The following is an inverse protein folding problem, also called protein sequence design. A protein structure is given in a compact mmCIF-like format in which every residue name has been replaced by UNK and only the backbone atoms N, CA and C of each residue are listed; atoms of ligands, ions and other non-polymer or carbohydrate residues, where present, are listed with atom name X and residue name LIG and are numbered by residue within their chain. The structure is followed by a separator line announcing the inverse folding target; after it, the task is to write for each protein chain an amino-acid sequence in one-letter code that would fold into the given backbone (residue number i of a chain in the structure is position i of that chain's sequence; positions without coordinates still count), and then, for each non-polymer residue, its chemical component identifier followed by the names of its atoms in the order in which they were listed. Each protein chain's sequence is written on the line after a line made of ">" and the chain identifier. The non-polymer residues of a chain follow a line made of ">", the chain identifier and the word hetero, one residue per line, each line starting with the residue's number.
data_IF_355741724911
#
_entry.id   IF_355741724911
#
_cell.length_a   1.000
_cell.length_b   1.000
_cell.length_c   1.000
_cell.angle_alpha   90.00
_cell.angle_beta   90.00
_cell.angle_gamma   90.00
#
_symmetry.space_group_name_H-M   'P 1'
#
loop_
_entity.id
_entity.type
_entity.pdbx_description
1 polymer ?
#
# COMPACT_ATOMS: atom_id res chain seq x y z
N UNK A 1 -27.81 15.99 -2.68
CA UNK A 1 -26.80 15.76 -1.92
C UNK A 1 -26.63 15.47 -0.53
N UNK A 2 -27.34 16.82 0.23
CA UNK A 2 -26.68 17.05 1.89
C UNK A 2 -27.82 15.93 2.33
N UNK A 3 -29.32 15.29 1.66
CA UNK A 3 -29.52 14.57 2.18
C UNK A 3 -29.66 13.18 1.86
N UNK A 4 -28.76 12.93 0.66
CA UNK A 4 -28.09 11.84 0.34
C UNK A 4 -27.09 10.98 1.49
N UNK A 5 -27.23 9.46 1.59
CA UNK A 5 -26.50 8.66 2.39
C UNK A 5 -25.81 7.54 2.00
N UNK A 6 -25.31 6.70 2.47
CA UNK A 6 -25.07 5.00 2.17
C UNK A 6 -25.46 4.11 3.55
N UNK A 7 -26.26 3.34 3.41
CA UNK A 7 -26.07 2.32 4.70
C UNK A 7 -25.34 0.84 4.09
N UNK A 8 -24.69 1.07 5.26
CA UNK A 8 -23.56 0.14 4.67
C UNK A 8 -23.57 -1.54 5.24
N UNK A 9 -23.83 -2.19 4.27
CA UNK A 9 -24.04 -4.03 4.54
C UNK A 9 -23.24 -4.65 5.07
N UNK A 10 -21.69 -4.54 4.00
CA UNK A 10 -20.53 -5.07 4.36
C UNK A 10 -19.63 -4.32 3.65
N UNK A 11 -18.22 -5.10 4.54
CA UNK A 11 -17.21 -4.46 4.67
C UNK A 11 -15.94 -6.08 4.17
N UNK A 12 -15.57 -5.94 2.49
CA UNK A 12 -14.41 -7.04 2.13
C UNK A 12 -13.16 -6.04 2.21
N UNK A 13 -12.19 -6.84 2.78
CA UNK A 13 -10.89 -6.75 2.03
C UNK A 13 -10.11 -6.81 0.78
N UNK A 14 -10.92 -8.19 0.87
CA UNK A 14 -9.78 -8.98 -0.84
C UNK A 14 -11.08 -9.56 -1.19
N UNK A 15 -11.85 -9.41 -2.33
CA UNK A 15 -11.36 -8.19 -3.00
C UNK A 15 -12.05 -6.54 -1.85
N UNK A 16 -11.47 -5.41 -1.98
CA UNK A 16 -11.48 -4.54 -1.26
C UNK A 16 -12.91 -3.90 -1.97
N UNK A 17 -14.37 -4.08 -1.45
CA UNK A 17 -15.09 -3.44 -1.87
C UNK A 17 -16.15 -3.54 -0.18
N UNK A 18 -16.42 -1.85 -0.50
CA UNK A 18 -17.76 -1.66 0.40
C UNK A 18 -19.37 -1.67 0.19
N UNK A 19 -19.48 -2.39 0.40
CA UNK A 19 -20.69 -3.10 -0.01
C UNK A 19 -21.75 -2.22 0.85
N UNK A 20 -22.57 -1.41 0.39
CA UNK A 20 -23.66 -0.63 0.92
C UNK A 20 -25.17 -0.40 -0.05
N UNK A 21 -25.69 0.72 0.80
CA UNK A 21 -27.40 0.79 0.45
C UNK A 21 -27.67 2.30 -0.32
N UNK A 22 -27.72 2.93 -1.62
CA UNK A 22 -27.80 4.28 -1.90
C UNK A 22 -28.94 4.54 -0.90
N UNK A 23 -29.20 5.76 -0.29
CA UNK A 23 -30.41 6.35 0.25
C UNK A 23 -30.71 7.77 0.02
N UNK A 24 -32.03 8.02 -0.69
CA UNK A 24 -31.96 8.99 -0.99
C UNK A 24 -33.45 9.62 -0.69
N UNK A 25 -33.16 10.68 0.11
CA UNK A 25 -33.88 11.94 1.28
C UNK A 25 -34.14 11.08 2.73
N UNK A 26 -33.25 9.42 3.19
CA UNK A 26 -33.24 8.90 4.40
C UNK A 26 -32.12 8.57 4.38
N UNK A 27 -31.77 8.20 5.82
CA UNK A 27 -30.71 7.61 6.04
C UNK A 27 -30.52 5.86 6.22
N UNK A 28 -31.63 5.45 5.64
CA UNK A 28 -31.74 3.68 5.62
C UNK A 28 -32.63 3.91 4.56
N UNK A 29 -32.75 2.42 3.93
CA UNK A 29 -33.64 2.43 3.21
C UNK A 29 -34.77 2.04 3.16
N UNK A 30 -35.79 1.95 2.47
CA UNK A 30 -37.50 1.66 2.76
C UNK A 30 -37.17 -0.05 2.63
N UNK A 31 -37.72 -1.20 2.96
CA UNK A 31 -37.73 -2.87 3.41
C UNK A 31 -38.47 -2.92 1.85
N UNK A 32 -39.22 -2.29 1.30
CA UNK A 32 -39.72 -2.67 0.31
C UNK A 32 -39.72 -1.20 -1.15
N UNK A 33 -39.39 -1.27 -2.22
CA UNK A 33 -39.05 -2.83 -2.93
C UNK A 33 -37.77 -2.75 -2.43
N UNK A 34 -37.37 -4.69 -2.57
CA UNK A 34 -35.81 -4.86 -2.01
C UNK A 34 -35.08 -3.78 -2.86
N UNK A 35 -34.15 -3.00 -1.99
CA UNK A 35 -33.07 -2.12 -2.28
C UNK A 35 -31.77 -2.66 -2.58
N UNK A 36 -31.39 -2.51 -4.10
CA UNK A 36 -30.01 -2.50 -4.61
C UNK A 36 -28.89 -2.33 -3.96
N UNK A 37 -28.36 -3.22 -3.85
CA UNK A 37 -26.57 -3.37 -3.13
C UNK A 37 -25.96 -2.62 -3.69
N UNK A 38 -25.29 -0.97 -3.84
CA UNK A 38 -23.95 -0.58 -4.26
C UNK A 38 -22.73 -1.02 -3.64
N UNK A 39 -21.71 -1.13 -4.71
CA UNK A 39 -20.30 -1.31 -4.14
C UNK A 39 -19.49 0.04 -4.42
N UNK A 40 -18.70 0.17 -3.55
CA UNK A 40 -18.15 1.94 -3.43
C UNK A 40 -16.51 1.01 -3.24
N UNK A 41 -15.56 1.88 -3.92
CA UNK A 41 -14.24 1.43 -3.51
C UNK A 41 -13.63 2.27 -2.15
N UNK A 42 -12.56 2.22 -1.53
CA UNK A 42 -12.22 2.37 -0.49
C UNK A 42 -11.64 3.70 -0.85
N UNK A 43 -11.33 4.62 -0.43
CA UNK A 43 -10.09 5.73 -0.51
C UNK A 43 -9.33 6.71 0.64
N UNK A 44 -8.54 5.80 1.09
CA UNK A 44 -8.03 6.91 1.91
C UNK A 44 -7.94 8.19 2.06
N UNK A 45 -8.09 9.45 2.87
CA UNK A 45 -8.13 10.73 2.64
C UNK A 45 -6.77 11.39 3.00
N UNK A 46 -5.76 10.64 1.85
CA UNK A 46 -5.32 11.44 1.09
C UNK A 46 -4.54 12.74 0.91
N UNK A 47 -3.99 13.71 1.20
CA UNK A 47 -3.31 14.95 0.59
C UNK A 47 -2.76 14.67 -0.97
N UNK A 48 -3.43 15.67 -1.93
CA UNK A 48 -2.91 15.74 -3.33
C UNK A 48 -3.44 14.28 -4.08
N UNK A 49 -4.46 14.09 -3.30
CA UNK A 49 -4.87 12.21 -4.36
C UNK A 49 -4.70 12.65 -5.78
N UNK A 50 -4.98 14.05 -6.45
CA UNK A 50 -4.87 14.15 -7.73
C UNK A 50 -3.69 14.56 -8.53
N UNK A 51 -2.82 14.44 -7.99
CA UNK A 51 -1.34 14.23 -7.88
C UNK A 51 -0.93 12.93 -8.44
N UNK A 52 0.45 12.72 -9.44
CA UNK A 52 0.73 10.90 -9.55
C UNK A 52 1.15 10.20 -8.12
N UNK A 53 2.33 11.07 -7.02
CA UNK A 53 2.84 11.43 -5.43
C UNK A 53 1.32 10.74 -4.95
N UNK A 54 0.21 11.64 -4.64
CA UNK A 54 -0.48 11.27 -3.83
C UNK A 54 -0.93 10.15 -3.82
N UNK A 55 -1.71 9.88 -5.23
CA UNK A 55 -2.31 8.16 -5.62
C UNK A 55 -1.53 7.22 -5.23
N UNK A 56 -0.23 7.64 -5.56
CA UNK A 56 0.91 5.97 -5.19
C UNK A 56 0.71 6.00 -4.07
N UNK A 57 0.84 7.20 -3.05
CA UNK A 57 0.96 7.13 -1.39
C UNK A 57 -0.06 6.68 -0.80
N UNK A 58 -1.45 6.85 -1.51
CA UNK A 58 -2.78 6.47 -1.12
C UNK A 58 -3.19 5.08 -1.96
N UNK A 59 -2.51 4.29 -2.56
CA UNK A 59 -2.59 2.88 -2.88
C UNK A 59 -1.66 2.34 -2.21
N UNK A 60 -0.85 2.64 -1.99
CA UNK A 60 0.26 1.91 -1.43
C UNK A 60 -0.28 1.65 0.40
N UNK A 61 -0.04 2.58 1.11
CA UNK A 61 -1.12 2.51 2.35
C UNK A 61 -2.19 1.75 2.38
N UNK A 62 -2.95 1.98 1.56
CA UNK A 62 -4.57 1.33 1.76
C UNK A 62 -3.94 0.03 1.01
N UNK A 63 -3.38 -0.73 0.80
CA UNK A 63 -3.32 -1.59 -0.15
C UNK A 63 -2.26 -2.28 1.81
N UNK A 64 -1.22 -1.62 2.01
CA UNK A 64 -0.86 -2.50 3.66
C UNK A 64 -1.95 -2.18 4.61
N UNK A 65 -2.77 -1.78 4.71
CA UNK A 65 -3.75 -1.68 5.83
C UNK A 65 -4.83 -2.92 5.48
N UNK A 66 -4.95 -2.97 4.02
CA UNK A 66 -6.07 -4.25 4.04
C UNK A 66 -5.24 -5.61 3.40
N UNK A 67 -4.05 -5.25 3.89
CA UNK A 67 -3.22 -7.04 4.03
C UNK A 67 -3.22 -7.37 5.59
N UNK A 68 -3.67 -5.99 6.67
CA UNK A 68 -2.48 -6.77 7.98
C UNK A 68 -3.79 -8.04 8.60
N UNK A 69 -5.05 -7.80 7.76
CA UNK A 69 -5.34 -9.34 8.08
C UNK A 69 -4.50 -10.63 7.96
N UNK A 70 -3.52 -10.29 7.22
CA UNK A 70 -2.87 -12.12 6.83
C UNK A 70 -1.94 -12.04 7.97
N UNK A 71 -1.54 -11.24 8.00
CA UNK A 71 -0.43 -11.70 9.60
C UNK A 71 -1.43 -11.91 10.97
N UNK A 72 -2.56 -11.15 10.92
CA UNK A 72 -3.46 -11.59 12.35
C UNK A 72 -3.86 -12.88 12.12
N UNK A 73 -4.13 -13.47 10.46
CA UNK A 73 -4.76 -15.17 10.22
C UNK A 73 -3.38 -15.86 10.87
N UNK A 74 -2.34 -15.82 10.13
CA UNK A 74 -1.17 -16.75 10.35
C UNK A 74 -0.75 -16.37 11.72
N UNK A 75 -0.68 -15.81 12.63
CA UNK A 75 -0.60 -15.83 14.14
C UNK A 75 -1.06 -16.61 14.42
N UNK A 76 -2.79 -16.53 13.97
CA UNK A 76 -3.39 -17.54 15.11
C UNK A 76 -3.90 -19.07 14.71
N UNK A 77 -3.04 -18.77 13.41
CA UNK A 77 -3.07 -20.30 13.34
C UNK A 77 -4.59 -20.40 12.13
N UNK A 78 -5.04 -19.83 11.39
CA UNK A 78 -6.18 -19.61 10.19
C UNK A 78 -5.47 -19.74 8.96
N UNK A 79 -5.68 -20.03 8.39
CA UNK A 79 -5.80 -20.76 6.55
C UNK A 79 -6.07 -19.50 6.26
N UNK A 80 -4.90 -18.94 5.36
CA UNK A 80 -4.99 -17.74 4.56
C UNK A 80 -4.73 -18.09 3.31
N UNK A 81 -4.42 -17.56 1.82
CA UNK A 81 -4.11 -17.36 0.93
C UNK A 81 -2.81 -16.67 0.73
N UNK A 82 -1.27 -17.67 0.52
CA UNK A 82 -0.19 -16.68 0.11
C UNK A 82 0.05 -16.58 -0.85
N UNK A 83 -0.85 -16.71 -1.98
CA UNK A 83 -0.02 -16.25 -3.34
C UNK A 83 -1.31 -15.26 -3.31
N UNK A 84 -1.87 -14.47 -2.90
CA UNK A 84 -2.68 -13.36 -3.20
C UNK A 84 -1.88 -12.18 -2.13
N UNK A 85 -1.30 -12.77 -0.86
CA UNK A 85 -0.58 -12.46 0.09
C UNK A 85 1.00 -11.76 -0.61
N UNK A 86 1.58 -12.77 -1.44
CA UNK A 86 2.81 -12.87 -2.48
C UNK A 86 2.67 -12.01 -3.29
N UNK A 87 1.41 -11.98 -3.96
CA UNK A 87 0.76 -11.22 -5.11
C UNK A 87 0.98 -9.14 -4.57
N UNK A 88 -0.06 -9.43 -3.67
CA UNK A 88 0.12 -7.85 -2.99
C UNK A 88 0.99 -7.12 -2.27
N UNK A 89 2.86 -8.09 -1.89
CA UNK A 89 3.27 -7.77 -1.61
C UNK A 89 4.58 -7.27 -2.70
N UNK A 90 3.99 -7.79 -3.91
CA UNK A 90 4.67 -7.72 -5.12
C UNK A 90 4.06 -6.06 -5.17
N UNK A 91 2.81 -5.66 -5.61
CA UNK A 91 1.97 -4.29 -5.66
C UNK A 91 2.92 -3.53 -4.92
N UNK A 92 2.61 -3.40 -3.42
CA UNK A 92 3.69 -2.56 -2.87
C UNK A 92 4.73 -2.34 -3.06
N UNK A 93 5.30 -2.86 -2.97
CA UNK A 93 7.10 -2.85 -3.45
C UNK A 93 7.27 -2.29 -5.17
N UNK A 94 5.90 -2.61 -6.08
CA UNK A 94 6.07 -1.54 -7.24
C UNK A 94 5.69 -0.70 -7.33
N UNK A 95 4.71 -0.02 -6.39
CA UNK A 95 4.71 1.03 -6.16
C UNK A 95 5.65 1.81 -5.23
N UNK A 96 6.35 1.57 -4.57
CA UNK A 96 7.24 2.12 -4.07
C UNK A 96 8.79 2.68 -5.18
N UNK A 97 8.55 1.63 -5.75
CA UNK A 97 9.93 1.97 -6.73
C UNK A 97 9.56 2.65 -7.78
N UNK A 98 7.92 3.22 -8.23
CA UNK A 98 7.53 4.03 -8.76
C UNK A 98 7.43 5.09 -8.11
N UNK A 99 7.29 5.36 -6.69
CA UNK A 99 7.19 6.42 -5.74
C UNK A 99 8.97 7.41 -5.91
N UNK A 100 9.63 5.82 -5.73
CA UNK A 100 11.38 6.00 -5.79
C UNK A 100 11.76 7.14 -6.85
N UNK A 101 11.56 6.38 -8.09
CA UNK A 101 11.62 7.09 -9.74
C UNK A 101 11.13 8.61 -9.60
N UNK A 102 9.98 8.36 -9.35
CA UNK A 102 9.26 10.04 -8.64
C UNK A 102 10.01 10.82 -8.46
N UNK A 103 10.54 10.39 -6.99
CA UNK A 103 11.62 11.61 -6.18
C UNK A 103 12.51 11.81 -7.09
N UNK A 104 13.37 10.28 -7.78
CA UNK A 104 14.64 10.67 -8.12
C UNK A 104 14.24 11.69 -9.28
N UNK A 105 13.67 11.64 -9.80
CA UNK A 105 13.59 12.62 -11.50
C UNK A 105 13.27 13.72 -10.68
N UNK A 106 13.24 13.95 -9.77
CA UNK A 106 12.44 15.21 -9.04
C UNK A 106 14.07 16.19 -8.19
N UNK A 107 14.89 14.99 -7.98
CA UNK A 107 15.57 15.70 -7.67
C UNK A 107 15.83 15.21 -5.62
N UNK A 108 14.81 14.67 -5.17
CA UNK A 108 14.67 14.60 -3.59
C UNK A 108 15.13 13.26 -3.29
N UNK A 109 16.97 13.74 -3.02
CA UNK A 109 17.45 12.09 -2.69
C UNK A 109 16.82 11.62 -1.44
N UNK A 110 16.85 12.61 -0.41
CA UNK A 110 16.43 12.37 1.42
C UNK A 110 15.17 11.90 1.02
N UNK A 111 14.38 11.92 0.20
CA UNK A 111 12.77 11.27 0.09
C UNK A 111 13.12 9.86 -0.63
N UNK A 112 14.02 9.87 -1.33
CA UNK A 112 14.35 8.16 -2.00
C UNK A 112 15.18 7.66 -0.98
N UNK A 113 15.98 8.03 -0.15
CA UNK A 113 16.20 7.23 1.16
C UNK A 113 15.08 6.61 1.95
N UNK A 114 14.11 7.67 2.29
CA UNK A 114 13.20 7.35 3.11
C UNK A 114 12.15 6.27 2.36
N UNK A 115 12.01 6.54 1.44
CA UNK A 115 11.09 5.37 0.07
C UNK A 115 11.89 3.65 0.16
N UNK A 116 12.68 3.88 0.47
CA UNK A 116 13.97 2.81 0.43
C UNK A 116 14.36 2.30 1.76
N UNK A 117 13.41 2.67 2.77
CA UNK A 117 13.77 1.95 4.10
C UNK A 117 12.05 1.56 4.25
N UNK A 118 10.80 1.39 3.14
CA UNK A 118 10.05 0.92 3.35
C UNK A 118 10.21 0.12 2.18
N UNK A 119 11.34 -0.78 1.26
CA UNK A 119 11.64 -1.19 0.87
C UNK A 119 12.30 -2.80 1.11
N UNK A 120 11.76 -4.26 0.51
CA UNK A 120 12.70 -5.15 0.68
C UNK A 120 14.19 -5.12 -0.16
N UNK A 121 14.86 -5.64 0.52
CA UNK A 121 16.73 -6.29 0.11
C UNK A 121 16.68 -6.31 -1.44
N UNK A 122 15.91 -6.90 -1.81
CA UNK A 122 15.85 -7.15 -3.31
C UNK A 122 15.53 -5.73 -3.96
N UNK A 123 14.31 -4.95 -3.76
CA UNK A 123 13.72 -3.85 -4.05
C UNK A 123 15.40 -2.70 -3.76
N UNK A 124 15.54 -2.75 -2.84
CA UNK A 124 16.73 -1.83 -2.49
C UNK A 124 17.76 -2.09 -3.43
N UNK A 125 17.97 -3.07 -3.56
CA UNK A 125 19.16 -3.48 -4.39
C UNK A 125 19.07 -3.01 -6.04
N UNK A 126 17.88 -2.98 -6.61
CA UNK A 126 17.12 -2.42 -7.86
C UNK A 126 17.43 -1.06 -7.74
N UNK A 127 17.09 -0.13 -6.73
CA UNK A 127 17.26 1.82 -6.39
C UNK A 127 18.21 1.68 -6.71
N UNK A 128 19.59 0.83 -5.77
CA UNK A 128 20.95 1.32 -6.20
C UNK A 128 20.98 1.50 -7.53
N UNK A 129 20.44 0.35 -8.44
CA UNK A 129 20.82 0.34 -9.61
C UNK A 129 20.60 1.39 -10.64
N UNK A 130 18.94 1.83 -10.10
CA UNK A 130 18.39 2.67 -10.79
C UNK A 130 19.20 4.24 -10.47
N UNK A 131 19.65 4.50 -8.88
CA UNK A 131 20.35 5.77 -8.60
C UNK A 131 21.62 5.43 -9.35
N UNK A 132 22.56 4.39 -9.70
CA UNK A 132 23.74 4.96 -10.29
C UNK A 132 23.90 5.19 -11.96
N UNK A 133 22.52 4.40 -12.54
CA UNK A 133 22.13 4.49 -13.71
C UNK A 133 21.83 5.89 -14.25
N UNK A 134 21.18 6.73 -12.94
CA UNK A 134 20.66 7.95 -12.92
C UNK A 134 22.00 9.19 -12.45
N UNK A 135 23.04 8.50 -12.47
CA UNK A 135 24.32 9.30 -11.75
C UNK A 135 23.84 9.88 -10.81
N UNK A 136 22.89 9.48 -9.97
CA UNK A 136 23.17 10.19 -8.55
C UNK A 136 23.73 9.27 -7.64
N UNK A 137 25.02 9.63 -7.87
CA UNK A 137 26.53 8.25 -7.10
C UNK A 137 26.32 9.02 -5.48
N UNK A 138 25.92 9.90 -4.77
CA UNK A 138 25.86 10.23 -3.46
C UNK A 138 24.51 9.52 -2.81
N UNK A 139 23.20 9.50 -3.32
CA UNK A 139 22.38 8.78 -3.49
C UNK A 139 22.62 7.09 -3.58
N UNK A 140 23.26 6.54 -4.80
CA UNK A 140 23.67 5.29 -4.57
C UNK A 140 24.25 4.60 -3.60
N UNK A 141 25.68 5.47 -3.34
CA UNK A 141 25.84 5.29 -1.92
C UNK A 141 25.29 4.83 -0.69
N UNK A 142 24.29 6.15 -0.30
CA UNK A 142 23.49 6.20 0.94
C UNK A 142 22.76 4.70 0.87
N UNK A 143 21.87 4.51 -0.18
CA UNK A 143 21.01 3.06 -0.40
C UNK A 143 22.26 1.95 0.06
N UNK A 144 23.59 1.69 -0.49
CA UNK A 144 23.93 0.77 -0.10
C UNK A 144 24.77 0.81 0.96
N UNK A 145 24.79 1.95 2.00
CA UNK A 145 25.21 1.59 3.30
C UNK A 145 23.86 1.03 4.18
N UNK A 146 22.57 1.58 3.58
CA UNK A 146 20.90 1.13 3.95
C UNK A 146 21.18 -0.42 3.75
N UNK A 147 21.72 -0.77 2.61
CA UNK A 147 20.89 -2.05 2.04
C UNK A 147 22.05 -3.08 2.68
N UNK A 148 23.38 -2.78 3.73
CA UNK A 148 24.05 -3.54 4.33
C UNK A 148 23.80 -3.77 5.79
N UNK A 149 22.88 -2.54 6.01
CA UNK A 149 22.28 -2.12 7.61
C UNK A 149 20.75 -3.66 7.47
N UNK A 150 20.11 -3.82 6.59
CA UNK A 150 19.17 -4.01 6.31
C UNK A 150 19.38 -5.40 6.58
N UNK A 151 20.61 -5.80 5.56
CA UNK A 151 20.83 -7.57 5.55
C UNK A 151 21.23 -7.76 6.89
N UNK A 152 22.40 -7.28 7.45
CA UNK A 152 22.48 -7.46 9.05
C UNK A 152 21.32 -7.64 10.07
N UNK A 153 20.52 -6.52 10.17
CA UNK A 153 19.05 -6.90 10.67
C UNK A 153 18.13 -8.10 10.45
N UNK A 154 18.13 -8.73 8.95
CA UNK A 154 17.51 -9.91 8.89
C UNK A 154 18.15 -10.72 9.30
N UNK A 155 19.48 -10.82 9.42
CA UNK A 155 20.50 -12.05 9.58
C UNK A 155 20.62 -12.41 11.28
N UNK A 156 19.84 -10.92 11.97
CA UNK A 156 20.19 -11.02 13.61
C UNK A 156 18.57 -11.91 13.29
N UNK A 157 17.44 -11.69 12.78
CA UNK A 157 15.91 -12.06 13.08
C UNK A 157 15.84 -13.30 12.86
N UNK A 158 16.99 -14.21 11.33
CA UNK A 158 16.74 -15.40 11.18
C UNK A 158 17.71 -15.98 12.54
N UNK A 159 18.31 -15.51 13.25
CA UNK A 159 19.38 -16.44 14.60
C UNK A 159 18.35 -16.17 15.44
N UNK A 160 17.43 -15.46 15.70
CA UNK A 160 16.35 -15.02 17.00
C UNK A 160 15.23 -16.08 16.66
N UNK A 161 14.47 -16.79 15.40
CA UNK A 161 13.59 -17.57 15.37
C UNK A 161 13.91 -19.28 15.42
#
# INVERSE_FOLDING_TARGET
>A
AKSDHYWVVGIHENPQQLRCIPCKGARFPATLPRPAVAILPFQLPYCQVTTEKGQMEEQYWRSLVFHNHVDYLSKHGYEFDETATSQSVKEQQELLMKLFALSCKLEREVRCVELADLMTQNVVNLAIKYASRSRRLNLAQRLSEMAVEKASELAVEDEEE
#
